data_IF_088345337431
#
_entry.id   IF_088345337431
#
_cell.length_a   1.000
_cell.length_b   1.000
_cell.length_c   1.000
_cell.angle_alpha   90.00
_cell.angle_beta   90.00
_cell.angle_gamma   90.00
#
_symmetry.space_group_name_H-M   'P 1'
#
loop_
_entity.id
_entity.type
_entity.pdbx_description
1 polymer ?
#
# COMPACT_ATOMS: atom_id res chain seq x y z
N UNK A 1 45.13 -8.46 -11.67
CA UNK A 1 44.98 -9.15 -10.86
C UNK A 1 43.90 -8.96 -11.26
N UNK A 2 43.01 -9.82 -11.55
CA UNK A 2 41.51 -9.40 -12.14
C UNK A 2 40.49 -9.33 -11.01
N UNK A 3 39.84 -8.24 -10.71
CA UNK A 3 39.09 -7.95 -9.32
C UNK A 3 37.95 -8.20 -9.88
N UNK A 4 37.03 -9.92 -9.24
CA UNK A 4 35.72 -9.57 -9.79
C UNK A 4 34.65 -9.00 -8.81
N UNK A 5 33.90 -8.10 -9.59
CA UNK A 5 32.72 -7.06 -8.42
C UNK A 5 31.60 -7.99 -8.55
N UNK A 6 31.45 -8.88 -7.43
CA UNK A 6 29.67 -9.25 -7.42
C UNK A 6 28.40 -8.06 -7.02
N UNK A 7 27.40 -8.33 -8.00
CA UNK A 7 26.57 -6.93 -7.38
C UNK A 7 24.94 -7.88 -7.02
N UNK A 8 24.27 -7.52 -6.44
CA UNK A 8 22.94 -7.97 -6.34
C UNK A 8 22.23 -7.73 -7.25
N UNK A 9 22.52 -6.17 -8.03
CA UNK A 9 21.40 -5.96 -9.23
C UNK A 9 21.59 -7.06 -10.24
N UNK A 10 22.55 -7.54 -10.38
CA UNK A 10 22.44 -8.73 -11.91
C UNK A 10 21.94 -10.11 -11.07
N UNK A 11 22.14 -10.21 -10.28
CA UNK A 11 21.12 -11.52 -9.33
C UNK A 11 19.54 -11.35 -9.63
N UNK A 12 19.75 -9.74 -9.80
CA UNK A 12 18.02 -9.19 -8.75
C UNK A 12 17.25 -9.23 -10.45
N UNK A 13 18.25 -8.38 -11.11
CA UNK A 13 17.92 -8.60 -12.98
C UNK A 13 17.89 -10.10 -13.47
N UNK A 14 18.53 -11.26 -13.53
CA UNK A 14 18.20 -12.38 -13.29
C UNK A 14 16.83 -12.79 -12.82
N UNK A 15 16.70 -12.89 -11.71
CA UNK A 15 15.31 -13.26 -11.04
C UNK A 15 14.07 -12.19 -11.53
N UNK A 16 14.34 -11.23 -12.25
CA UNK A 16 12.74 -10.55 -12.68
C UNK A 16 12.86 -10.83 -14.68
N UNK A 17 13.73 -11.28 -14.81
CA UNK A 17 13.42 -11.57 -16.32
C UNK A 17 11.89 -12.90 -17.07
N UNK A 18 11.60 -13.21 -16.10
CA UNK A 18 10.13 -14.17 -16.01
C UNK A 18 8.83 -13.11 -16.00
N UNK A 19 9.34 -11.76 -15.37
CA UNK A 19 8.28 -11.02 -15.21
C UNK A 19 8.43 -10.22 -16.63
N UNK A 20 9.07 -9.61 -16.71
CA UNK A 20 9.62 -8.90 -17.86
C UNK A 20 9.08 -9.55 -19.65
N UNK A 21 9.32 -11.09 -19.67
CA UNK A 21 9.29 -11.83 -20.87
C UNK A 21 7.74 -11.92 -20.84
N UNK A 22 7.01 -11.58 -19.88
CA UNK A 22 4.97 -11.56 -20.43
C UNK A 22 4.86 -10.28 -20.32
N UNK A 23 6.27 -9.01 -20.71
CA UNK A 23 5.33 -7.97 -21.05
C UNK A 23 5.95 -7.45 -22.49
N UNK A 24 5.76 -6.50 -23.02
CA UNK A 24 6.44 -6.39 -24.18
C UNK A 24 7.97 -6.44 -24.04
N UNK A 25 8.30 -6.42 -24.48
CA UNK A 25 10.25 -6.57 -24.79
C UNK A 25 10.46 -5.32 -24.87
N UNK A 26 10.18 -4.50 -25.74
CA UNK A 26 10.71 -3.04 -25.89
C UNK A 26 10.53 -2.19 -24.61
N UNK A 27 9.56 -2.59 -23.58
CA UNK A 27 9.42 -1.45 -22.32
C UNK A 27 10.06 -2.42 -21.30
N UNK A 28 10.76 -3.09 -20.47
CA UNK A 28 10.66 -3.34 -19.29
C UNK A 28 11.68 -4.72 -19.58
N UNK A 29 13.08 -3.86 -19.75
CA UNK A 29 14.31 -4.55 -19.46
C UNK A 29 13.83 -5.04 -17.97
N UNK A 30 14.79 -5.78 -17.80
CA UNK A 30 14.87 -6.50 -16.25
C UNK A 30 15.90 -5.52 -15.22
N UNK A 31 16.99 -4.75 -16.23
CA UNK A 31 17.48 -3.60 -15.87
C UNK A 31 16.51 -2.67 -14.77
N UNK A 32 15.60 -1.92 -15.90
CA UNK A 32 15.08 -0.98 -15.54
C UNK A 32 14.11 -1.40 -14.37
N UNK A 33 13.56 -2.54 -14.30
CA UNK A 33 12.69 -3.13 -13.04
C UNK A 33 13.70 -3.12 -12.05
N UNK A 34 15.18 -3.71 -12.25
CA UNK A 34 15.98 -3.63 -11.20
C UNK A 34 15.96 -2.24 -10.28
N UNK A 35 15.94 -1.49 -11.15
CA UNK A 35 16.75 -0.31 -10.83
C UNK A 35 15.56 -0.18 -9.60
N UNK A 36 13.90 0.55 -10.51
CA UNK A 36 13.50 1.17 -9.49
C UNK A 36 12.96 0.17 -8.02
N UNK A 37 12.82 -0.92 -8.29
CA UNK A 37 13.07 -1.73 -7.33
C UNK A 37 13.91 -1.48 -6.16
N UNK A 38 15.24 -1.30 -6.63
CA UNK A 38 16.00 -0.94 -5.64
C UNK A 38 16.06 0.79 -5.08
N UNK A 39 15.41 1.83 -6.08
CA UNK A 39 15.40 3.02 -5.31
C UNK A 39 14.08 2.74 -4.78
N UNK A 40 12.99 2.45 -4.74
CA UNK A 40 11.51 1.85 -4.36
C UNK A 40 11.95 1.81 -3.08
N UNK A 41 12.82 0.68 -2.37
CA UNK A 41 13.03 -0.70 -1.28
C UNK A 41 13.74 0.42 -0.40
N UNK A 42 14.46 1.73 -0.84
CA UNK A 42 14.82 3.06 0.29
C UNK A 42 14.60 4.38 0.19
N UNK A 43 14.13 4.48 -0.70
CA UNK A 43 13.56 5.71 -0.73
C UNK A 43 13.25 6.42 0.26
N UNK A 44 13.78 8.08 0.60
CA UNK A 44 14.00 8.39 1.85
C UNK A 44 13.41 9.67 0.93
N UNK A 45 13.18 10.80 1.63
CA UNK A 45 13.16 12.42 1.71
C UNK A 45 13.65 13.16 2.70
N UNK A 46 14.47 13.70 2.92
CA UNK A 46 14.67 15.04 4.09
C UNK A 46 14.63 13.60 5.59
N UNK A 47 15.40 12.51 5.30
CA UNK A 47 15.45 11.22 6.55
C UNK A 47 13.74 10.29 6.76
N UNK A 48 13.25 10.72 6.21
CA UNK A 48 11.67 10.61 6.16
C UNK A 48 11.09 9.27 5.38
N UNK A 49 10.95 7.75 5.89
CA UNK A 49 10.47 7.04 4.53
C UNK A 49 9.51 7.87 3.62
N UNK A 50 9.51 7.25 2.38
CA UNK A 50 8.50 7.68 1.10
C UNK A 50 7.95 6.29 1.26
N UNK A 51 6.83 6.14 0.64
CA UNK A 51 6.25 5.27 0.07
C UNK A 51 5.00 5.03 -1.40
N UNK A 52 5.83 5.89 -2.30
CA UNK A 52 5.38 5.95 -3.46
C UNK A 52 4.55 4.74 -4.19
N UNK A 53 3.36 4.90 -5.15
CA UNK A 53 3.03 3.82 -5.95
C UNK A 53 3.56 3.70 -6.91
N UNK A 54 4.09 2.95 -7.69
CA UNK A 54 4.97 3.33 -9.10
C UNK A 54 4.40 2.53 -10.18
N UNK A 55 3.57 2.73 -11.32
CA UNK A 55 2.71 2.29 -12.72
C UNK A 55 3.86 2.73 -13.73
N UNK A 56 4.06 1.23 -14.48
CA UNK A 56 4.76 1.54 -15.80
C UNK A 56 3.40 0.97 -16.73
N UNK A 57 3.80 1.53 -17.81
CA UNK A 57 2.70 1.39 -19.37
C UNK A 57 3.33 1.36 -20.67
N UNK A 58 3.04 0.55 -21.42
CA UNK A 58 3.02 1.46 -23.21
C UNK A 58 2.07 2.95 -23.11
N UNK A 59 0.66 2.36 -22.87
CA UNK A 59 -0.34 3.13 -23.33
C UNK A 59 -0.99 4.17 -21.87
N UNK A 60 -1.28 5.17 -22.04
CA UNK A 60 -1.89 6.51 -21.05
C UNK A 60 -3.23 5.45 -20.46
N UNK A 61 -3.83 4.89 -21.81
CA UNK A 61 -5.15 4.89 -21.23
C UNK A 61 -5.91 3.32 -20.74
N UNK A 62 -4.52 2.68 -20.71
CA UNK A 62 -4.48 1.62 -19.85
C UNK A 62 -4.75 1.81 -18.13
N UNK A 63 -3.78 3.16 -18.32
CA UNK A 63 -4.28 3.62 -16.52
C UNK A 63 -5.87 4.27 -15.88
N UNK A 64 -6.20 4.82 -17.07
CA UNK A 64 -7.60 5.55 -16.64
C UNK A 64 -8.60 4.19 -17.10
N UNK A 65 -8.66 3.22 -17.89
CA UNK A 65 -8.98 2.26 -18.07
C UNK A 65 -9.27 0.91 -17.26
N UNK A 66 -8.10 0.64 -17.21
CA UNK A 66 -7.91 -0.69 -15.95
C UNK A 66 -7.69 -0.19 -14.39
N UNK A 67 -6.61 0.85 -14.03
CA UNK A 67 -6.56 1.35 -12.37
C UNK A 67 -7.55 2.65 -12.01
N UNK A 68 -8.57 3.09 -13.19
CA UNK A 68 -9.68 4.16 -12.95
C UNK A 68 -8.53 5.38 -12.62
N UNK A 69 -7.12 5.42 -13.21
CA UNK A 69 -6.52 6.68 -12.55
C UNK A 69 -7.17 7.96 -13.47
N UNK A 70 -7.36 9.03 -12.55
CA UNK A 70 -7.95 10.68 -12.88
C UNK A 70 -6.78 11.35 -12.88
N UNK A 71 -6.90 12.95 -13.51
CA UNK A 71 -6.00 13.48 -13.43
C UNK A 71 -4.56 13.65 -13.71
N UNK A 72 -4.31 12.97 -14.92
CA UNK A 72 -2.74 12.80 -15.54
C UNK A 72 -1.60 14.28 -15.49
N UNK A 73 -0.94 14.90 -14.64
CA UNK A 73 -0.12 15.35 -14.21
C UNK A 73 0.91 15.16 -15.11
N UNK A 74 1.35 15.65 -15.90
CA UNK A 74 2.82 15.07 -16.70
C UNK A 74 3.88 16.15 -16.35
N UNK A 75 5.15 15.39 -15.50
CA UNK A 75 6.47 16.07 -15.03
C UNK A 75 7.22 16.32 -15.74
N UNK A 76 7.52 15.36 -16.74
CA UNK A 76 8.41 15.58 -18.05
C UNK A 76 8.95 13.83 -18.94
N UNK A 77 10.19 14.54 -19.65
CA UNK A 77 10.24 13.10 -20.29
C UNK A 77 11.42 12.94 -20.95
N UNK A 78 12.06 12.19 -21.41
CA UNK A 78 13.36 11.96 -22.07
C UNK A 78 13.54 10.43 -22.64
N UNK A 79 14.91 10.01 -22.82
CA UNK A 79 15.25 9.05 -23.69
C UNK A 79 15.31 8.01 -22.65
N UNK A 80 14.76 6.30 -23.04
CA UNK A 80 14.77 5.47 -22.46
C UNK A 80 15.92 5.00 -21.58
N UNK A 81 16.53 6.04 -20.71
CA UNK A 81 17.84 5.21 -19.83
C UNK A 81 17.54 5.64 -18.40
N UNK A 82 18.61 5.05 -17.52
CA UNK A 82 18.81 4.88 -16.48
C UNK A 82 18.91 6.14 -15.48
N UNK A 83 19.21 7.23 -16.37
CA UNK A 83 18.91 9.01 -15.97
C UNK A 83 17.81 9.15 -15.77
N UNK A 84 16.89 8.85 -16.93
CA UNK A 84 15.54 9.15 -16.99
C UNK A 84 14.85 8.95 -15.80
N UNK A 85 14.93 7.37 -15.96
CA UNK A 85 14.12 7.02 -14.68
C UNK A 85 13.86 7.08 -13.09
N UNK A 86 15.48 7.71 -13.01
CA UNK A 86 16.55 8.01 -11.66
C UNK A 86 15.53 9.06 -11.40
N UNK A 87 15.58 10.09 -12.43
CA UNK A 87 15.11 11.15 -12.22
C UNK A 87 13.84 11.59 -12.76
N UNK A 88 12.75 11.21 -13.40
CA UNK A 88 11.61 10.91 -13.40
C UNK A 88 10.94 10.14 -11.83
N UNK A 89 11.64 9.14 -11.47
CA UNK A 89 11.42 8.39 -9.84
C UNK A 89 11.42 10.04 -8.74
N UNK A 90 12.87 10.61 -8.91
CA UNK A 90 13.00 11.88 -7.96
C UNK A 90 11.74 12.90 -8.07
N UNK A 91 11.71 13.09 -8.93
CA UNK A 91 10.48 14.66 -9.18
C UNK A 91 8.98 14.30 -8.94
N UNK A 92 8.69 12.60 -9.10
CA UNK A 92 7.30 12.05 -8.62
C UNK A 92 6.95 12.01 -7.09
N UNK A 93 7.66 10.94 -7.03
CA UNK A 93 7.68 9.95 -5.73
C UNK A 93 7.75 11.14 -4.65
N UNK A 94 8.03 12.36 -3.97
CA UNK A 94 7.40 13.44 -3.54
C UNK A 94 6.49 13.53 -2.78
N UNK A 95 5.60 13.86 -4.54
CA UNK A 95 3.96 14.01 -4.93
C UNK A 95 3.32 13.34 -4.50
N UNK A 96 3.74 11.87 -4.56
CA UNK A 96 3.09 10.04 -4.39
C UNK A 96 2.77 10.07 -2.62
N UNK A 97 3.60 10.95 -1.87
CA UNK A 97 3.25 10.06 -0.40
C UNK A 97 2.29 9.82 -0.35
N UNK A 98 0.90 10.59 -0.15
CA UNK A 98 -0.31 10.43 0.43
C UNK A 98 -1.59 9.09 0.24
N UNK A 99 -0.59 8.97 -0.83
CA UNK A 99 -1.34 7.19 -1.47
C UNK A 99 -2.98 7.88 -3.06
N UNK A 100 -2.79 9.60 -2.33
CA UNK A 100 -3.66 9.71 -3.06
C UNK A 100 -3.44 9.78 -4.79
N UNK A 101 -1.87 10.43 -4.75
CA UNK A 101 -1.61 10.51 -5.82
C UNK A 101 -0.31 9.11 -6.10
N UNK A 102 -0.28 8.52 -7.36
CA UNK A 102 0.38 7.38 -8.31
C UNK A 102 1.40 7.93 -9.00
N UNK A 103 2.55 7.49 -9.36
CA UNK A 103 3.80 7.50 -10.25
C UNK A 103 3.01 6.92 -11.50
N UNK A 104 3.83 7.90 -12.59
CA UNK A 104 3.16 6.83 -13.68
C UNK A 104 4.50 7.16 -15.02
N UNK A 105 5.07 6.25 -15.41
CA UNK A 105 5.97 6.15 -16.21
C UNK A 105 5.39 5.53 -17.66
N UNK A 106 5.48 5.96 -18.65
CA UNK A 106 4.58 5.85 -19.84
C UNK A 106 5.89 5.44 -20.79
N UNK A 107 6.49 4.15 -21.75
CA UNK A 107 7.54 4.32 -22.31
C UNK A 107 7.37 4.11 -23.72
N UNK A 108 7.08 5.12 -24.64
CA UNK A 108 6.81 4.39 -25.88
C UNK A 108 7.69 5.16 -27.15
N UNK A 109 8.16 4.53 -28.15
CA UNK A 109 9.13 4.92 -28.92
C UNK A 109 10.52 5.09 -28.42
N UNK A 110 11.29 4.60 -27.62
CA UNK A 110 12.25 4.68 -27.01
C UNK A 110 12.47 5.83 -25.59
N UNK A 111 11.31 6.28 -25.82
CA UNK A 111 10.84 7.52 -24.83
C UNK A 111 10.48 7.23 -23.73
N UNK A 112 10.49 7.94 -22.84
CA UNK A 112 9.73 8.12 -21.11
C UNK A 112 8.98 9.03 -21.52
N UNK A 113 7.60 9.43 -20.82
CA UNK A 113 6.71 10.29 -20.28
C UNK A 113 6.42 10.28 -18.71
N UNK A 114 6.45 10.63 -18.15
CA UNK A 114 6.65 10.55 -16.51
C UNK A 114 5.51 11.70 -15.78
N UNK A 115 5.21 11.36 -14.85
CA UNK A 115 4.24 12.38 -14.28
C UNK A 115 3.36 11.50 -13.00
N UNK A 116 2.62 12.02 -12.18
CA UNK A 116 1.52 11.62 -11.51
C UNK A 116 0.06 11.90 -11.74
N UNK A 117 -0.53 10.82 -10.91
CA UNK A 117 -1.99 10.63 -11.33
C UNK A 117 -2.53 10.80 -10.29
N UNK A 118 -3.99 11.48 -10.32
CA UNK A 118 -4.59 11.38 -8.93
C UNK A 118 -5.48 9.33 -8.82
N UNK A 119 -5.38 8.67 -7.52
CA UNK A 119 -6.30 7.79 -7.69
C UNK A 119 -7.72 8.26 -6.97
N UNK A 120 -8.78 7.35 -7.09
CA UNK A 120 -9.96 7.23 -6.35
C UNK A 120 -10.27 6.96 -5.38
N UNK A 121 -10.31 8.70 -4.50
CA UNK A 121 -10.64 9.30 -3.39
C UNK A 121 -11.45 8.78 -2.48
N UNK A 122 -12.36 7.91 -2.73
CA UNK A 122 -13.21 7.48 -1.66
C UNK A 122 -12.20 6.17 -0.77
N UNK A 123 -12.43 6.30 0.79
CA UNK A 123 -12.11 5.13 1.64
C UNK A 123 -12.38 4.23 1.41
N UNK A 124 -14.04 3.63 0.73
CA UNK A 124 -14.32 2.77 0.45
C UNK A 124 -13.89 1.87 -0.97
N UNK A 125 -13.11 2.73 -1.80
CA UNK A 125 -13.03 2.06 -3.20
C UNK A 125 -11.84 1.63 -2.90
N UNK A 126 -11.57 0.20 -3.99
CA UNK A 126 -10.04 -0.34 -3.98
C UNK A 126 -9.07 0.97 -4.13
N UNK A 127 -7.99 1.17 -3.39
CA UNK A 127 -7.00 1.59 -4.44
C UNK A 127 -6.84 1.37 -5.67
N UNK A 128 -5.68 1.98 -6.18
CA UNK A 128 -5.13 1.51 -7.72
C UNK A 128 -4.26 0.22 -7.56
N UNK A 129 -3.57 0.13 -6.77
CA UNK A 129 -2.90 -1.16 -6.70
C UNK A 129 -4.09 -2.69 -6.63
N UNK A 130 -4.61 -2.74 -5.38
CA UNK A 130 -5.70 -3.34 -5.50
C UNK A 130 -6.71 -3.86 -7.02
N UNK A 131 -6.66 -2.75 -7.86
CA UNK A 131 -7.48 -3.26 -8.80
C UNK A 131 -6.47 -3.51 -9.45
N UNK A 132 -4.62 -3.37 -9.98
CA UNK A 132 -3.90 -4.29 -10.17
C UNK A 132 -3.80 -5.41 -9.86
N UNK A 133 -3.71 -5.75 -8.42
CA UNK A 133 -4.03 -7.47 -8.04
C UNK A 133 -4.99 -8.02 -8.44
N UNK A 134 -6.11 -7.73 -8.83
CA UNK A 134 -7.29 -8.25 -9.04
C UNK A 134 -7.62 -8.74 -10.96
N UNK A 135 -6.61 -7.41 -11.46
CA UNK A 135 -6.63 -7.54 -12.89
C UNK A 135 -6.12 -9.11 -13.60
N UNK A 136 -6.86 -9.23 -14.56
CA UNK A 136 -6.11 -10.65 -15.44
C UNK A 136 -6.51 -10.54 -17.02
N UNK A 137 -5.97 -9.20 -17.51
CA UNK A 137 -5.92 -8.59 -18.74
C UNK A 137 -5.13 -8.84 -20.02
N UNK A 138 -5.31 -9.81 -20.85
CA UNK A 138 -4.25 -9.83 -21.80
C UNK A 138 -3.97 -9.09 -22.68
N UNK A 139 -3.18 -8.34 -23.33
CA UNK A 139 -2.86 -7.18 -24.00
C UNK A 139 -2.51 -5.54 -23.63
N UNK A 140 -2.93 -6.44 -22.05
CA UNK A 140 -2.68 -4.62 -20.99
C UNK A 140 -1.17 -5.08 -20.99
N UNK A 141 -0.66 -3.64 -20.98
CA UNK A 141 1.22 -3.53 -20.10
C UNK A 141 0.96 -3.16 -19.42
N UNK A 142 0.95 -3.08 -18.01
CA UNK A 142 0.68 -2.62 -16.75
C UNK A 142 1.78 -3.11 -16.09
N UNK A 143 2.65 -2.83 -15.47
CA UNK A 143 3.51 -3.01 -14.01
C UNK A 143 3.31 -1.91 -13.05
N UNK A 144 2.62 -2.70 -11.62
CA UNK A 144 2.57 -1.58 -10.47
C UNK A 144 4.14 -2.48 -9.54
N UNK A 145 4.66 -1.38 -8.96
CA UNK A 145 5.73 -1.38 -8.15
C UNK A 145 4.63 -0.81 -6.23
N UNK A 146 5.03 -1.49 -5.44
CA UNK A 146 4.84 -0.87 -4.17
C UNK A 146 5.65 -1.08 -3.27
N UNK A 147 6.13 -0.24 -2.22
CA UNK A 147 6.64 -1.00 -1.22
C UNK A 147 5.50 -1.40 -0.03
N UNK A 148 5.72 -2.01 0.42
CA UNK A 148 4.77 -2.84 1.63
C UNK A 148 5.34 -2.64 2.95
N UNK A 149 6.49 -2.07 3.30
CA UNK A 149 7.08 -1.90 4.66
C UNK A 149 8.42 -2.43 4.63
N UNK A 150 9.32 -2.08 5.54
CA UNK A 150 10.90 -2.23 5.14
C UNK A 150 11.56 -2.29 4.02
N UNK A 151 12.39 -2.97 3.71
CA UNK A 151 13.23 -3.49 2.64
C UNK A 151 12.44 -4.06 1.42
N UNK A 152 10.99 -4.41 1.16
CA UNK A 152 9.84 -5.12 0.94
C UNK A 152 9.41 -4.58 -0.60
N UNK A 153 9.65 -4.72 -1.71
CA UNK A 153 8.53 -4.18 -2.73
C UNK A 153 8.02 -5.82 -3.35
N UNK A 154 6.28 -5.02 -3.60
CA UNK A 154 5.77 -6.03 -4.56
C UNK A 154 5.98 -5.42 -5.61
N UNK A 155 5.93 -6.56 -6.76
CA UNK A 155 5.66 -6.08 -7.93
C UNK A 155 4.44 -6.99 -8.52
N UNK A 156 3.59 -5.95 -9.10
CA UNK A 156 2.30 -6.85 -10.06
C UNK A 156 2.37 -6.30 -11.64
N UNK A 157 2.31 -7.39 -12.29
CA UNK A 157 1.67 -6.91 -13.47
C UNK A 157 0.05 -6.96 -14.15
N UNK A 158 -0.71 -6.45 -14.83
CA UNK A 158 -1.90 -6.54 -15.66
C UNK A 158 -2.34 -7.89 -15.93
N UNK A 159 -1.45 -9.12 -16.09
CA UNK A 159 -1.55 -10.36 -16.60
C UNK A 159 -1.96 -11.26 -14.80
N UNK A 160 -1.38 -10.67 -13.87
CA UNK A 160 -1.74 -11.10 -12.73
C UNK A 160 -0.13 -12.22 -12.04
N UNK A 161 0.79 -12.01 -12.71
CA UNK A 161 2.09 -12.46 -12.38
C UNK A 161 2.13 -11.43 -11.19
N UNK A 162 3.09 -11.69 -10.09
CA UNK A 162 3.26 -11.24 -9.21
C UNK A 162 4.67 -11.92 -8.63
N UNK A 163 5.85 -10.63 -7.77
CA UNK A 163 6.72 -11.21 -7.42
C UNK A 163 6.76 -10.07 -5.86
N UNK A 164 7.68 -10.34 -5.30
CA UNK A 164 7.97 -10.23 -3.68
C UNK A 164 9.23 -9.91 -3.78
N UNK A 165 9.98 -8.86 -3.53
CA UNK A 165 11.66 -8.21 -3.62
C UNK A 165 11.90 -8.38 -1.98
N UNK A 166 12.85 -9.18 -1.01
CA UNK A 166 13.25 -8.33 0.23
C UNK A 166 14.44 -7.96 -0.44
N UNK A 167 14.90 -6.78 -0.04
CA UNK A 167 16.52 -6.02 -0.41
C UNK A 167 17.35 -5.84 0.87
N UNK A 168 16.39 -6.31 1.99
CA UNK A 168 17.31 -6.82 3.34
C UNK A 168 18.00 -8.04 3.06
N UNK A 169 19.27 -7.56 3.72
CA UNK A 169 20.37 -8.87 4.02
C UNK A 169 19.71 -9.86 5.40
N UNK A 170 18.73 -9.36 6.09
CA UNK A 170 18.48 -10.23 7.18
C UNK A 170 17.62 -11.33 7.16
N UNK A 171 17.96 -12.31 8.08
CA UNK A 171 17.30 -14.03 7.82
C UNK A 171 16.14 -13.87 8.52
N UNK A 172 15.40 -12.84 7.95
CA UNK A 172 13.70 -12.91 8.54
C UNK A 172 12.96 -13.51 7.33
N UNK A 173 12.91 -14.99 7.26
CA UNK A 173 12.58 -15.89 6.16
C UNK A 173 11.11 -15.68 6.44
N UNK A 174 10.74 -15.67 7.38
CA UNK A 174 9.28 -15.61 7.91
C UNK A 174 8.47 -14.89 7.73
N UNK A 175 9.11 -13.32 7.50
CA UNK A 175 7.93 -11.91 7.69
C UNK A 175 7.60 -11.52 6.67
N UNK A 176 6.42 -11.81 5.82
CA UNK A 176 5.94 -11.12 5.12
C UNK A 176 4.55 -9.80 5.10
N UNK A 177 5.65 -8.47 5.35
CA UNK A 177 4.29 -7.28 4.86
C UNK A 177 2.86 -7.91 4.83
N UNK A 178 2.61 -8.29 3.50
CA UNK A 178 1.29 -8.65 2.52
C UNK A 178 0.44 -9.83 3.78
N UNK A 179 1.17 -10.24 4.12
CA UNK A 179 0.44 -11.62 5.01
C UNK A 179 0.06 -10.96 6.28
N UNK A 180 1.07 -10.15 7.31
CA UNK A 180 0.49 -9.49 8.28
C UNK A 180 -1.06 -8.66 8.18
N UNK A 181 -1.05 -8.06 7.45
CA UNK A 181 -2.39 -6.81 7.03
C UNK A 181 -3.39 -7.24 5.99
N UNK A 182 -3.15 -8.99 5.90
CA UNK A 182 -4.56 -9.87 5.22
C UNK A 182 -4.63 -10.49 6.57
N UNK A 183 -3.72 -10.84 7.27
CA UNK A 183 -4.03 -11.53 8.47
C UNK A 183 -4.56 -10.22 9.46
N UNK A 184 -3.87 -9.55 9.52
CA UNK A 184 -5.44 -8.15 10.38
C UNK A 184 -6.39 -7.66 10.38
N UNK A 185 -6.44 -7.57 8.64
CA UNK A 185 -7.89 -6.88 8.15
C UNK A 185 -8.40 -8.42 8.09
N UNK A 186 -8.56 -9.24 7.75
CA UNK A 186 -9.56 -10.73 8.14
C UNK A 186 -9.80 -11.07 9.66
N UNK A 187 -9.28 -10.50 10.88
CA UNK A 187 -9.67 -10.28 11.60
C UNK A 187 -10.40 -9.26 12.27
N UNK A 188 -10.10 -8.41 12.08
CA UNK A 188 -11.26 -7.13 12.51
C UNK A 188 -12.58 -7.17 11.65
N UNK A 189 -12.35 -7.99 10.03
CA UNK A 189 -13.66 -7.98 9.27
C UNK A 189 -14.37 -9.24 10.02
N UNK A 190 -14.26 -9.91 10.64
CA UNK A 190 -14.40 -11.29 10.84
C UNK A 190 -15.60 -11.51 10.69
N UNK A 191 -16.58 -10.86 11.77
CA UNK A 191 -17.99 -10.51 12.31
C UNK A 191 -18.57 -9.63 11.97
N UNK A 192 -18.43 -9.22 10.54
CA UNK A 192 -19.11 -7.75 9.94
C UNK A 192 -20.20 -8.21 8.83
N UNK A 193 -21.23 -7.56 8.93
CA UNK A 193 -22.36 -7.97 8.33
C UNK A 193 -21.92 -8.34 6.76
N UNK A 194 -22.37 -9.01 5.93
CA UNK A 194 -22.02 -9.52 4.43
C UNK A 194 -21.92 -7.98 3.26
N UNK A 195 -22.75 -7.44 3.60
CA UNK A 195 -23.15 -6.44 3.02
C UNK A 195 -22.25 -5.20 3.01
N UNK A 196 -21.31 -4.94 3.98
CA UNK A 196 -20.85 -3.70 4.34
C UNK A 196 -19.13 -4.50 4.47
N UNK A 197 -18.98 -6.12 4.47
CA UNK A 197 -17.98 -6.27 4.85
C UNK A 197 -16.72 -6.13 3.66
N UNK A 198 -16.75 -6.26 2.44
CA UNK A 198 -16.30 -5.66 1.61
C UNK A 198 -15.45 -4.13 1.74
N UNK A 199 -16.05 -3.48 1.96
CA UNK A 199 -15.70 -2.24 2.09
C UNK A 199 -15.32 -1.85 3.47
N UNK A 200 -15.66 -2.41 4.64
CA UNK A 200 -14.92 -2.58 5.76
C UNK A 200 -13.49 -3.01 5.38
N UNK A 201 -13.31 -3.95 4.77
CA UNK A 201 -12.09 -4.76 3.66
C UNK A 201 -10.78 -3.64 3.52
N UNK A 202 -11.63 -3.01 2.76
CA UNK A 202 -11.08 -2.00 1.96
C UNK A 202 -10.28 -0.95 2.52
N UNK A 203 -11.22 -0.12 3.72
CA UNK A 203 -10.96 0.81 4.33
C UNK A 203 -9.88 0.49 5.79
N UNK A 204 -10.23 -1.07 6.29
CA UNK A 204 -8.56 -1.21 7.17
C UNK A 204 -7.85 -1.91 6.49
N UNK A 205 -7.48 -2.23 5.02
CA UNK A 205 -5.83 -2.68 4.61
C UNK A 205 -6.01 -1.03 4.26
N UNK A 206 -6.15 -0.26 3.91
CA UNK A 206 -5.81 0.88 3.80
C UNK A 206 -5.12 1.81 5.14
N UNK A 207 -6.11 1.54 6.20
CA UNK A 207 -5.49 1.68 7.91
C UNK A 207 -4.27 1.15 8.05
N UNK A 208 -4.22 -0.30 7.44
CA UNK A 208 -3.30 -1.11 8.28
C UNK A 208 -2.25 -0.85 7.33
N UNK A 209 -2.17 -0.82 6.21
CA UNK A 209 -0.72 -0.17 5.54
C UNK A 209 -0.34 1.58 6.25
N UNK A 210 -1.44 2.38 6.44
CA UNK A 210 -1.00 3.30 7.22
C UNK A 210 0.16 2.73 8.33
N UNK A 211 -0.66 2.14 9.31
CA UNK A 211 0.19 1.68 10.14
C UNK A 211 1.65 1.28 9.98
N UNK A 212 1.36 0.33 9.10
CA UNK A 212 2.87 -0.26 8.64
C UNK A 212 4.08 0.58 8.39
N UNK A 213 3.65 1.62 7.22
CA UNK A 213 4.24 2.56 6.65
C UNK A 213 5.01 3.17 7.71
N UNK A 214 4.49 3.67 9.40
CA UNK A 214 4.96 4.25 10.14
C UNK A 214 6.06 3.73 10.91
N UNK A 215 6.80 5.09 11.42
CA UNK A 215 8.86 4.38 11.60
C UNK A 215 8.42 3.55 13.25
N UNK A 216 7.54 3.30 13.42
CA UNK A 216 7.26 2.56 15.05
C UNK A 216 6.82 1.39 14.89
N UNK A 217 7.06 0.30 15.39
CA UNK A 217 6.52 -1.00 15.86
C UNK A 217 5.26 -0.41 16.49
N UNK A 218 3.98 -1.34 16.23
CA UNK A 218 2.54 -0.84 16.61
C UNK A 218 1.87 -2.48 17.15
N UNK A 219 1.34 -2.79 18.19
CA UNK A 219 0.46 -3.20 18.92
C UNK A 219 -1.15 -3.67 18.59
N UNK A 220 -1.73 -4.21 18.27
CA UNK A 220 -3.18 -4.10 17.24
C UNK A 220 -3.92 -5.28 18.13
N UNK A 221 -4.74 -5.59 19.57
CA UNK A 221 -5.77 -6.18 19.63
C UNK A 221 -7.00 -6.28 18.92
N UNK A 222 -7.74 -7.57 18.74
CA UNK A 222 -8.89 -7.45 17.79
C UNK A 222 -10.10 -8.44 19.25
N UNK A 223 -10.87 -7.96 19.71
CA UNK A 223 -11.78 -8.57 20.04
C UNK A 223 -13.00 -9.06 19.38
N UNK A 224 -14.01 -9.64 20.02
CA UNK A 224 -15.30 -9.90 19.76
C UNK A 224 -16.01 -8.75 20.11
N UNK A 225 -16.71 -8.28 19.49
CA UNK A 225 -17.68 -6.89 19.38
C UNK A 225 -18.76 -7.77 20.64
N UNK A 226 -19.06 -6.79 21.32
CA UNK A 226 -19.23 -6.73 23.34
C UNK A 226 -18.67 -7.35 23.69
N UNK A 227 -17.64 -8.30 23.84
CA UNK A 227 -16.76 -8.48 24.77
C UNK A 227 -16.29 -7.27 25.78
N UNK A 228 -15.87 -8.15 26.82
CA UNK A 228 -15.16 -7.03 28.20
C UNK A 228 -14.05 -7.04 27.67
N UNK A 229 -13.26 -6.06 27.26
CA UNK A 229 -11.71 -5.89 27.66
C UNK A 229 -11.10 -6.75 28.54
N UNK A 230 -10.48 -7.35 28.04
CA UNK A 230 -9.94 -7.65 29.41
C UNK A 230 -9.23 -7.19 30.71
N UNK A 231 -8.85 -7.87 31.80
CA UNK A 231 -8.66 -7.17 33.03
C UNK A 231 -7.02 -6.96 33.00
N UNK A 232 -6.18 -7.94 32.01
CA UNK A 232 -4.88 -7.62 31.98
C UNK A 232 -4.62 -6.24 30.06
N UNK A 233 -5.38 -5.66 29.92
CA UNK A 233 -5.61 -4.26 29.31
C UNK A 233 -6.77 -3.41 29.55
N UNK A 234 -6.82 -3.36 30.70
CA UNK A 234 -7.99 -2.12 31.38
C UNK A 234 -7.03 -0.62 31.82
N UNK A 235 -6.22 -1.06 31.98
CA UNK A 235 -5.08 0.28 32.11
C UNK A 235 -5.07 1.27 31.11
N UNK A 236 -5.76 0.97 29.98
CA UNK A 236 -5.76 1.63 28.85
C UNK A 236 -6.84 2.93 28.54
N UNK A 237 -7.27 3.94 27.64
CA UNK A 237 -7.76 4.60 27.23
C UNK A 237 -8.82 4.15 26.55
N UNK A 238 -10.40 4.24 27.41
CA UNK A 238 -11.81 3.18 26.79
C UNK A 238 -12.35 4.64 26.07
N UNK A 239 -12.56 4.30 24.88
CA UNK A 239 -13.25 5.18 23.93
C UNK A 239 -15.02 4.76 24.05
N UNK A 240 -15.68 6.18 24.56
CA UNK A 240 -17.44 6.10 25.08
C UNK A 240 -17.79 6.82 24.65
N UNK A 241 -19.17 6.70 23.58
CA UNK A 241 -18.74 5.52 22.78
C UNK A 241 -17.40 4.99 22.46
N UNK A 242 -17.31 3.46 22.29
CA UNK A 242 -16.75 3.49 20.82
C UNK A 242 -16.90 4.06 19.71
N UNK A 243 -15.56 3.61 18.75
CA UNK A 243 -15.92 4.24 17.62
C UNK A 243 -16.58 2.95 16.04
N UNK A 244 -17.50 3.49 15.78
CA UNK A 244 -18.04 2.12 14.62
C UNK A 244 -17.85 2.34 13.81
N UNK A 245 -16.98 1.61 13.16
CA UNK A 245 -16.55 2.38 11.70
C UNK A 245 -17.68 1.38 10.56
N UNK A 246 -17.92 0.15 11.08
CA UNK A 246 -18.99 -0.36 10.17
C UNK A 246 -20.43 0.11 10.04
N UNK A 247 -21.07 1.04 11.36
CA UNK A 247 -22.10 1.91 11.47
C UNK A 247 -22.06 3.46 10.61
N UNK A 248 -20.91 3.97 10.44
CA UNK A 248 -20.08 4.72 9.75
C UNK A 248 -20.34 4.27 8.18
N UNK A 249 -19.88 3.42 7.51
CA UNK A 249 -20.41 2.47 6.38
C UNK A 249 -21.43 2.54 5.98
N UNK A 250 -22.41 1.93 6.80
CA UNK A 250 -23.70 1.13 6.80
C UNK A 250 -24.42 3.00 6.39
N UNK A 251 -24.48 3.63 7.22
CA UNK A 251 -24.74 5.46 6.85
C UNK A 251 -24.59 5.53 5.62
N UNK A 252 -23.14 5.04 4.77
CA UNK A 252 -23.04 6.29 3.97
C UNK A 252 -24.11 5.10 2.31
N UNK A 253 -24.17 3.53 2.98
CA UNK A 253 -24.68 3.21 1.94
C UNK A 253 -26.47 3.12 2.29
N UNK A 254 -26.44 3.44 2.83
CA UNK A 254 -28.16 3.26 3.31
C UNK A 254 -29.15 5.42 2.25
N UNK A 255 -27.65 5.66 2.17
CA UNK A 255 -28.53 6.98 1.73
C UNK A 255 -28.44 8.15 2.59
N UNK A 256 -28.49 8.23 3.85
CA UNK A 256 -28.97 8.67 5.44
C UNK A 256 -27.65 9.92 5.29
N UNK A 257 -26.61 10.45 4.85
CA UNK A 257 -25.84 11.36 5.47
C UNK A 257 -25.23 12.21 4.32
N UNK A 258 -25.07 13.45 4.32
CA UNK A 258 -24.39 14.79 3.41
C UNK A 258 -22.87 14.52 3.34
N UNK A 259 -22.74 14.90 2.42
CA UNK A 259 -20.87 14.98 2.28
C UNK A 259 -20.25 14.80 2.80
N UNK A 260 -20.53 14.86 4.35
CA UNK A 260 -19.26 15.09 5.51
C UNK A 260 -19.08 13.32 5.73
N UNK A 261 -20.00 12.28 5.02
CA UNK A 261 -20.17 11.05 5.35
C UNK A 261 -18.89 10.35 5.50
N UNK A 262 -18.19 10.74 4.22
CA UNK A 262 -17.05 10.17 3.92
C UNK A 262 -15.79 11.18 4.49
N UNK A 263 -15.68 12.08 4.74
CA UNK A 263 -14.67 12.81 5.63
C UNK A 263 -14.47 11.99 7.13
N UNK A 264 -15.79 11.79 7.84
CA UNK A 264 -15.73 10.36 8.77
C UNK A 264 -14.60 9.58 8.23
N UNK A 265 -14.83 8.78 7.43
CA UNK A 265 -14.03 7.43 7.68
C UNK A 265 -12.60 7.97 7.11
N UNK A 266 -12.34 9.28 6.53
CA UNK A 266 -10.62 9.47 6.19
C UNK A 266 -10.46 9.80 7.64
N UNK A 267 -11.40 10.58 8.64
CA UNK A 267 -10.85 10.92 10.00
C UNK A 267 -10.94 9.51 10.82
N UNK A 268 -11.52 9.08 10.91
CA UNK A 268 -11.38 7.42 11.52
C UNK A 268 -9.90 6.96 10.77
N UNK A 269 -10.08 6.58 9.72
CA UNK A 269 -8.27 6.10 9.35
C UNK A 269 -7.00 6.48 9.40
N UNK A 270 -6.84 8.22 9.75
CA UNK A 270 -6.19 9.05 10.49
C UNK A 270 -6.17 8.88 12.42
N UNK A 271 -7.45 9.11 12.68
CA UNK A 271 -7.62 8.33 13.72
C UNK A 271 -6.74 7.04 14.61
N UNK A 272 -7.12 5.81 13.78
CA UNK A 272 -6.61 4.85 13.66
C UNK A 272 -4.62 4.91 14.04
N UNK A 273 -4.23 5.19 13.02
CA UNK A 273 -2.96 6.15 12.82
C UNK A 273 -2.62 6.65 13.68
N UNK A 274 -3.49 7.71 14.54
CA UNK A 274 -2.29 8.22 15.43
C UNK A 274 -3.07 7.31 17.20
N UNK A 275 -4.05 6.94 17.10
CA UNK A 275 -3.75 5.24 18.68
C UNK A 275 -2.66 4.31 18.43
N UNK A 276 -2.22 4.23 16.75
CA UNK A 276 -1.69 3.10 17.04
C UNK A 276 0.09 3.67 16.78
N UNK A 277 0.35 4.50 16.89
CA UNK A 277 1.50 5.67 17.60
C UNK A 277 1.28 6.07 18.53
N UNK A 278 0.84 5.78 19.36
CA UNK A 278 0.88 6.08 20.97
C UNK A 278 1.11 4.55 22.00
N UNK A 279 2.29 4.83 22.82
CA UNK A 279 2.81 3.60 23.26
C UNK A 279 2.04 2.46 23.59
N UNK A 280 1.82 1.39 23.94
CA UNK A 280 0.69 0.44 24.21
C UNK A 280 -0.06 -0.13 23.18
N UNK A 281 -0.80 -0.92 23.31
CA UNK A 281 -2.16 -1.81 22.44
C UNK A 281 -3.36 -1.13 22.10
N UNK A 282 -3.07 -0.63 21.03
CA UNK A 282 -4.81 -0.42 20.46
C UNK A 282 -5.46 -1.79 20.38
N UNK A 283 -7.16 -1.24 20.95
CA UNK A 283 -7.75 -2.30 20.62
C UNK A 283 -9.05 -2.01 19.41
N UNK A 284 -9.14 -3.12 19.04
CA UNK A 284 -10.57 -2.96 18.05
C UNK A 284 -11.39 -4.04 18.33
N UNK A 285 -12.74 -4.00 17.75
CA UNK A 285 -13.36 -5.29 17.29
C UNK A 285 -13.25 -5.78 16.25
N UNK A 286 -14.09 -7.31 15.99
CA UNK A 286 -14.20 -8.04 15.14
C UNK A 286 -15.52 -7.79 13.93
N UNK A 287 -15.96 -6.54 13.91
CA UNK A 287 -16.46 -5.67 13.21
C UNK A 287 -16.26 -4.39 13.22
N UNK A 288 -14.91 -4.42 13.17
CA UNK A 288 -14.25 -2.94 13.05
C UNK A 288 -14.97 -1.64 13.62
N UNK A 289 -14.89 -2.11 14.80
CA UNK A 289 -14.81 -0.92 15.84
C UNK A 289 -13.88 -0.61 16.52
N UNK A 290 -13.52 0.84 16.72
CA UNK A 290 -12.11 0.80 17.66
C UNK A 290 -13.15 1.02 19.41
N UNK A 291 -12.13 0.65 20.24
CA UNK A 291 -12.32 0.40 21.64
C UNK A 291 -11.74 0.82 22.77
N UNK A 292 -10.80 0.88 22.09
CA UNK A 292 -9.49 1.79 23.31
C UNK A 292 -8.40 1.43 23.07
N UNK A 293 -7.15 2.29 23.60
CA UNK A 293 -5.57 2.54 23.02
C UNK A 293 -5.19 2.68 24.26
N UNK A 294 -3.42 2.75 24.22
CA UNK A 294 -2.78 3.18 25.10
C UNK A 294 -3.01 2.21 26.60
N UNK A 295 -3.38 0.50 26.16
CA UNK A 295 -3.60 -0.55 26.95
C UNK A 295 -1.82 -0.78 27.51
N UNK A 296 -1.57 -1.48 28.62
CA UNK A 296 -0.91 -2.44 28.67
C UNK A 296 -0.64 -3.74 29.66
N UNK A 297 -0.07 -4.48 28.97
CA UNK A 297 -0.17 -5.87 29.39
C UNK A 297 0.36 -5.55 30.87
N UNK A 298 -0.90 -5.89 32.19
CA UNK A 298 -0.20 -5.96 33.50
C UNK A 298 0.66 -7.14 33.38
N UNK A 299 1.85 -6.38 33.82
CA UNK A 299 2.75 -7.79 34.18
C UNK A 299 2.64 -8.16 35.63
N UNK A 300 1.82 -9.40 36.88
CA UNK A 300 1.75 -9.31 37.77
C UNK A 300 3.24 -8.81 38.19
N UNK A 301 3.42 -8.13 39.24
CA UNK A 301 4.37 -7.94 40.49
C UNK A 301 3.95 -8.70 41.52
#
# INVERSE_FOLDING_TARGET
MNEKMVSFREFLQQRLISLTETLNKEMHSSEFLSELVLLLANYQEEGTNLFPVVFITDNQNNLTKYLSAKELVSVGSGPNTRDTYTRAFKHCAPLAEDRLWAVYMIIEDGTIRYGIFRSESSPLAPTVFERLRLLREEGSCIVGLTRLGGNFVEIRTSTGLHQYVNVSGSDEDDYHPGRVIRNFVESVVKEAPEPIKPMLRSFYYRAGMDVMHASHGSLIGILKKGAKIPDILEDGIHLTPSISVCDAIQSITDGREDRDAYMRLVSYSLLIRKLTWMDGITLLDNQGGILAYNCFIKTSA
#
